data_IF_839569840049
#
_entry.id   IF_839569840049
#
_cell.length_a   1.000
_cell.length_b   1.000
_cell.length_c   1.000
_cell.angle_alpha   90.00
_cell.angle_beta   90.00
_cell.angle_gamma   90.00
#
_symmetry.space_group_name_H-M   'P 1'
#
loop_
_entity.id
_entity.type
_entity.pdbx_description
1 polymer ?
#
# COMPACT_ATOMS: atom_id res chain seq x y z
N UNK A 1 24.15 -16.38 -8.11
CA UNK A 1 22.90 -16.28 -8.49
C UNK A 1 22.29 -15.12 -8.03
N UNK A 2 22.77 -14.77 -6.44
CA UNK A 2 22.59 -13.65 -6.08
C UNK A 2 22.84 -12.23 -7.05
N UNK A 3 23.63 -12.06 -7.55
CA UNK A 3 24.47 -11.09 -8.89
C UNK A 3 22.73 -11.18 -9.99
N UNK A 4 22.50 -12.40 -10.48
CA UNK A 4 21.40 -12.85 -11.61
C UNK A 4 20.27 -12.02 -10.94
N UNK A 5 20.16 -12.35 -9.68
CA UNK A 5 18.63 -12.06 -8.97
C UNK A 5 17.80 -10.69 -8.67
N UNK A 6 19.89 -9.82 -8.66
CA UNK A 6 19.10 -8.30 -7.98
C UNK A 6 19.43 -8.01 -9.63
N UNK A 7 20.04 -8.43 -10.72
CA UNK A 7 19.49 -7.99 -12.21
C UNK A 7 18.55 -8.01 -12.86
N UNK A 8 18.01 -9.35 -12.75
CA UNK A 8 16.58 -9.26 -12.96
C UNK A 8 15.36 -8.55 -12.29
N UNK A 9 15.74 -8.29 -10.99
CA UNK A 9 14.92 -7.45 -9.64
C UNK A 9 15.14 -6.57 -10.41
N UNK A 10 16.29 -5.26 -10.98
CA UNK A 10 16.29 -4.24 -11.30
C UNK A 10 15.80 -3.68 -12.04
N UNK A 11 16.41 -4.91 -13.65
CA UNK A 11 16.18 -4.07 -14.44
C UNK A 11 15.15 -5.28 -15.67
N UNK A 12 14.63 -6.59 -15.19
CA UNK A 12 14.21 -7.13 -15.81
C UNK A 12 12.84 -6.96 -16.01
N UNK A 13 12.09 -8.03 -16.05
CA UNK A 13 10.77 -7.89 -16.11
C UNK A 13 10.01 -9.27 -15.30
N UNK A 14 10.95 -10.03 -14.57
CA UNK A 14 10.39 -10.88 -13.52
C UNK A 14 9.83 -9.88 -12.58
N UNK A 15 8.41 -10.21 -11.60
CA UNK A 15 8.15 -9.94 -10.61
C UNK A 15 9.34 -10.49 -9.44
N UNK A 16 9.67 -10.02 -8.76
CA UNK A 16 10.12 -10.67 -7.95
C UNK A 16 11.01 -10.25 -6.44
N UNK A 17 9.25 -10.31 -5.77
CA UNK A 17 9.38 -8.91 -4.27
C UNK A 17 10.07 -9.24 -3.25
N UNK A 18 11.24 -8.08 -2.92
CA UNK A 18 12.00 -8.19 -1.83
C UNK A 18 11.72 -8.29 -0.32
N UNK A 19 11.01 -8.94 0.31
CA UNK A 19 10.84 -8.88 1.56
C UNK A 19 11.61 -8.13 2.75
N UNK A 20 11.70 -7.90 3.55
CA UNK A 20 12.52 -7.18 4.50
C UNK A 20 12.76 -8.54 5.37
N UNK A 21 13.34 -8.33 6.99
CA UNK A 21 14.41 -8.77 7.82
C UNK A 21 12.36 -9.90 8.35
N UNK A 22 10.88 -9.07 8.44
CA UNK A 22 10.31 -9.38 9.19
C UNK A 22 9.03 -10.31 8.04
N UNK A 23 9.35 -10.31 6.73
CA UNK A 23 8.36 -10.77 5.94
C UNK A 23 7.58 -10.01 5.40
N UNK A 24 8.17 -8.59 5.51
CA UNK A 24 7.09 -7.34 5.28
C UNK A 24 7.33 -6.60 4.19
N UNK A 25 6.72 -5.76 3.15
CA UNK A 25 6.96 -4.68 2.08
C UNK A 25 5.94 -3.65 2.24
N UNK A 26 6.62 -2.70 2.15
CA UNK A 26 6.17 -0.93 2.18
C UNK A 26 4.63 -0.94 1.13
N UNK A 27 3.85 -0.67 1.45
CA UNK A 27 2.68 -0.59 0.04
C UNK A 27 1.89 1.21 0.40
N UNK A 28 2.13 1.53 -0.77
CA UNK A 28 1.89 2.66 -0.39
C UNK A 28 0.85 2.84 -1.59
N UNK A 29 -0.66 3.63 -0.55
CA UNK A 29 -1.70 3.58 -1.63
C UNK A 29 -2.29 4.89 -2.04
N UNK A 30 -2.55 5.17 -3.52
CA UNK A 30 -2.84 6.15 -3.96
C UNK A 30 -4.05 6.16 -4.77
N UNK A 31 -4.80 7.16 -4.89
CA UNK A 31 -6.04 7.72 -5.44
C UNK A 31 -5.78 7.43 -6.98
N UNK A 32 -6.18 6.86 -7.84
CA UNK A 32 -5.78 6.40 -9.37
C UNK A 32 -6.34 7.86 -10.33
N UNK A 33 -7.75 7.96 -9.98
CA UNK A 33 -7.98 9.81 -10.22
C UNK A 33 -7.28 11.01 -9.93
N UNK A 34 -7.16 10.94 -8.40
CA UNK A 34 -6.69 12.31 -8.17
C UNK A 34 -5.16 12.03 -8.03
N UNK A 35 -4.39 10.92 -7.93
CA UNK A 35 -3.43 11.07 -7.59
C UNK A 35 -2.69 11.28 -6.11
N UNK A 36 -4.07 11.45 -5.28
CA UNK A 36 -3.68 11.89 -3.95
C UNK A 36 -2.97 10.42 -3.23
N UNK A 37 -1.87 10.49 -1.91
CA UNK A 37 -1.81 9.91 -1.54
C UNK A 37 -2.87 9.54 -0.63
N UNK A 38 -3.07 8.28 -0.50
CA UNK A 38 -4.51 8.19 0.81
C UNK A 38 -4.40 7.38 1.95
N UNK A 39 -2.91 6.29 1.78
CA UNK A 39 -2.69 5.75 3.13
C UNK A 39 -1.25 4.78 3.07
N UNK A 40 -0.74 4.46 3.66
CA UNK A 40 0.85 3.50 3.59
C UNK A 40 0.57 2.53 5.06
N UNK A 41 0.41 1.00 4.54
CA UNK A 41 0.33 0.00 5.18
C UNK A 41 1.93 -1.05 4.72
N UNK A 42 1.71 -1.88 5.28
CA UNK A 42 2.44 -3.16 5.28
C UNK A 42 2.22 -4.41 4.34
N UNK A 43 2.53 -5.12 3.79
CA UNK A 43 1.58 -6.17 3.02
C UNK A 43 2.87 -7.52 3.45
N UNK A 44 2.68 -8.48 3.60
CA UNK A 44 2.88 -9.51 4.25
C UNK A 44 3.42 -10.71 2.44
N UNK A 45 3.85 -12.02 2.09
CA UNK A 45 3.00 -12.67 1.03
C UNK A 45 1.98 -12.79 0.99
N UNK A 46 1.36 -13.40 1.77
CA UNK A 46 -0.30 -13.81 1.87
C UNK A 46 -0.99 -12.18 1.40
N UNK A 47 -0.90 -11.40 1.97
CA UNK A 47 -1.85 -9.92 2.06
C UNK A 47 -1.45 -10.07 0.57
N UNK A 48 0.19 -10.12 0.06
CA UNK A 48 0.12 -9.59 -1.67
C UNK A 48 -0.58 -10.52 -2.81
N UNK A 49 -0.45 -11.57 -2.02
CA UNK A 49 -1.19 -12.44 -2.87
C UNK A 49 -2.34 -12.44 -3.28
N UNK A 50 -3.31 -12.17 -1.41
CA UNK A 50 -4.86 -11.94 -1.50
C UNK A 50 -5.18 -10.70 -2.35
N UNK A 51 -4.49 -9.35 -2.63
CA UNK A 51 -4.51 -8.36 -3.32
C UNK A 51 -4.47 -8.83 -4.71
N UNK A 52 -3.86 -9.94 -5.28
CA UNK A 52 -3.36 -9.64 -6.91
C UNK A 52 -4.77 -10.74 -6.81
N UNK A 53 -4.87 -11.74 -6.18
CA UNK A 53 -6.26 -12.29 -6.72
C UNK A 53 -7.42 -11.84 -6.53
N UNK A 54 -7.91 -10.92 -5.58
CA UNK A 54 -9.16 -10.67 -5.23
C UNK A 54 -9.39 -9.11 -5.90
N UNK A 55 -8.57 -8.19 -5.93
CA UNK A 55 -8.49 -6.95 -6.64
C UNK A 55 -8.56 -5.89 -5.97
N UNK A 56 -8.80 -6.55 -4.27
CA UNK A 56 -9.17 -5.56 -3.23
C UNK A 56 -7.70 -5.76 -2.57
N UNK A 57 -7.27 -4.34 -1.84
CA UNK A 57 -6.28 -4.05 -1.27
C UNK A 57 -6.27 -4.77 0.03
N UNK A 58 -5.30 -5.85 0.55
CA UNK A 58 -5.02 -6.32 1.89
C UNK A 58 -3.32 -6.32 2.53
N UNK A 59 -3.58 -6.23 3.48
CA UNK A 59 -2.20 -5.77 4.11
C UNK A 59 -2.13 -6.51 5.82
N UNK A 60 -1.20 -6.28 5.53
CA UNK A 60 -0.74 -7.20 6.90
C UNK A 60 -0.48 -5.86 8.17
N UNK A 61 -1.87 -6.34 8.93
CA UNK A 61 -1.49 -5.76 10.53
C UNK A 61 0.03 -6.25 11.16
N UNK A 62 0.68 -5.21 11.30
CA UNK A 62 1.66 -5.52 12.64
C UNK A 62 1.81 -5.82 14.42
N UNK A 63 0.43 -4.65 14.22
CA UNK A 63 0.06 -4.75 15.82
C UNK A 63 -0.45 -6.39 16.04
N UNK A 64 -1.42 -6.56 14.90
CA UNK A 64 -2.65 -8.16 15.44
C UNK A 64 -1.75 -9.01 15.01
N UNK A 65 -0.50 -9.21 14.04
CA UNK A 65 0.01 -9.66 13.41
C UNK A 65 -0.82 -11.18 12.39
N UNK A 66 -1.85 -10.35 11.78
CA UNK A 66 -2.62 -11.05 10.97
C UNK A 66 -3.32 -10.58 9.32
N UNK A 67 -3.41 -11.04 8.57
CA UNK A 67 -4.08 -10.29 7.44
C UNK A 67 -5.54 -9.50 7.53
N UNK A 68 -5.29 -8.29 6.62
CA UNK A 68 -6.32 -7.46 7.00
C UNK A 68 -7.25 -6.66 5.47
N UNK A 69 -7.95 -7.31 5.42
CA UNK A 69 -9.04 -7.07 4.09
C UNK A 69 -8.92 -5.24 4.72
N UNK A 70 -8.84 -4.60 3.71
CA UNK A 70 -8.94 -2.91 3.88
C UNK A 70 -10.35 -2.79 3.96
N UNK A 71 -11.71 -2.20 4.65
CA UNK A 71 -12.82 -1.75 4.29
C UNK A 71 -13.93 -3.51 4.90
N UNK A 72 -12.80 -4.31 5.23
CA UNK A 72 -14.04 -5.71 5.93
C UNK A 72 -15.35 -5.69 6.97
N UNK A 73 -14.73 -4.70 7.73
CA UNK A 73 -15.92 -3.91 8.64
C UNK A 73 -16.69 -2.88 8.31
N UNK A 74 -16.01 -1.90 7.58
CA UNK A 74 -16.91 -0.62 7.56
C UNK A 74 -17.33 -0.69 5.93
N UNK A 75 -16.79 -1.53 5.15
CA UNK A 75 -17.12 -1.47 3.79
C UNK A 75 -16.37 -0.53 2.58
N UNK A 76 -15.70 0.03 3.64
CA UNK A 76 -14.23 1.19 2.45
C UNK A 76 -13.38 0.33 2.03
N UNK A 77 -14.14 -0.60 1.40
CA UNK A 77 -12.46 -1.32 0.60
C UNK A 77 -12.28 -0.22 -0.46
N UNK A 78 -10.58 -0.88 -1.11
CA UNK A 78 -9.99 -0.22 -1.99
C UNK A 78 -9.79 -1.36 -3.42
N UNK A 79 -10.57 -0.67 -4.28
CA UNK A 79 -10.28 -1.71 -5.44
C UNK A 79 -8.65 -1.48 -6.30
N UNK A 80 -7.97 -2.27 -6.43
CA UNK A 80 -7.02 -1.78 -7.00
C UNK A 80 -7.04 -2.12 -8.43
N UNK A 81 -6.52 -0.92 -8.91
CA UNK A 81 -6.47 -0.77 -11.01
C UNK A 81 -5.15 -1.44 -11.34
N UNK A 82 -4.41 -0.81 -10.65
CA UNK A 82 -2.97 -1.19 -10.94
C UNK A 82 -2.02 -1.23 -9.75
N UNK A 83 -0.91 -1.98 -9.86
CA UNK A 83 0.18 -2.15 -8.92
C UNK A 83 1.08 -2.05 -9.17
N UNK A 84 2.27 -1.05 -9.13
CA UNK A 84 3.67 -0.72 -9.42
C UNK A 84 4.22 -0.99 -7.85
N UNK A 85 5.60 -1.18 -8.57
CA UNK A 85 6.71 -1.95 -7.39
C UNK A 85 8.25 -0.61 -8.14
N UNK A 86 8.82 -0.97 -7.26
CA UNK A 86 9.86 0.38 -7.26
C UNK A 86 11.15 -0.75 -7.56
N UNK A 87 12.19 0.15 -8.02
CA UNK A 87 13.66 -0.27 -8.56
C UNK A 87 14.31 -1.54 -8.00
N UNK A 88 13.85 -1.82 -7.02
CA UNK A 88 14.34 -3.15 -6.12
C UNK A 88 13.54 -3.97 -5.40
N UNK A 89 12.31 -3.51 -5.99
CA UNK A 89 11.19 -4.35 -5.19
C UNK A 89 10.84 -4.70 -3.98
N UNK A 90 11.03 -3.87 -3.44
CA UNK A 90 10.90 -3.41 -1.89
C UNK A 90 9.55 -2.87 -1.57
N UNK A 91 9.09 -2.31 -2.40
CA UNK A 91 7.85 -1.06 -1.99
C UNK A 91 6.94 -1.16 -2.94
N UNK A 92 5.42 -1.29 -3.20
CA UNK A 92 4.71 -1.53 -3.96
C UNK A 92 3.70 -0.11 -3.56
N UNK A 93 3.37 0.61 -4.96
CA UNK A 93 2.33 1.77 -4.94
C UNK A 93 0.60 1.08 -5.46
N UNK A 94 -0.33 0.95 -4.88
CA UNK A 94 -1.00 0.46 -5.26
C UNK A 94 -2.01 2.04 -5.76
N UNK A 95 -2.67 1.59 -7.35
CA UNK A 95 -3.47 2.72 -7.65
C UNK A 95 -4.57 2.44 -7.35
N UNK A 96 -5.67 2.67 -6.70
CA UNK A 96 -7.10 2.64 -6.30
C UNK A 96 -7.69 3.23 -6.88
N UNK A 97 -9.25 2.95 -6.88
CA UNK A 97 -10.57 3.34 -6.85
C UNK A 97 -11.23 3.14 -5.07
N UNK A 98 -11.32 4.11 -4.53
CA UNK A 98 -11.48 3.76 -3.26
C UNK A 98 -13.37 4.06 -2.78
N UNK A 99 -13.73 3.32 -2.30
CA UNK A 99 -15.25 2.74 -1.96
C UNK A 99 -15.60 3.85 -1.25
N UNK A 100 -15.05 4.62 -0.43
CA UNK A 100 -15.20 5.31 0.62
C UNK A 100 -13.83 5.65 1.73
N UNK A 101 -14.50 7.04 2.45
CA UNK A 101 -12.70 7.28 3.16
C UNK A 101 -11.78 6.40 3.92
N UNK A 102 -10.68 6.72 3.16
CA UNK A 102 -9.22 5.50 3.56
C UNK A 102 -9.14 5.50 4.88
N UNK A 103 -9.02 6.53 5.19
CA UNK A 103 -8.80 6.75 6.83
C UNK A 103 -9.48 6.65 7.85
N UNK A 104 -9.67 5.46 9.15
CA UNK A 104 -10.71 5.07 10.36
C UNK A 104 -11.34 6.61 10.66
N UNK A 105 -10.59 7.78 11.03
CA UNK A 105 -11.16 8.74 11.41
C UNK A 105 -12.32 9.36 10.34
N UNK A 106 -12.45 8.89 9.07
CA UNK A 106 -13.89 9.20 8.56
C UNK A 106 -13.08 10.25 7.21
N UNK A 107 -11.42 10.33 7.20
CA UNK A 107 -10.91 11.82 6.07
C UNK A 107 -10.77 10.74 5.13
N UNK A 108 -10.94 11.27 3.79
CA UNK A 108 -10.50 10.25 2.25
C UNK A 108 -9.39 9.97 2.38
N UNK A 109 -7.97 10.66 3.29
CA UNK A 109 -6.81 10.16 3.53
C UNK A 109 -6.10 10.23 4.44
N UNK A 110 -5.38 9.24 4.86
CA UNK A 110 -4.72 9.31 6.07
C UNK A 110 -4.04 10.64 6.29
N UNK A 111 -3.02 11.29 5.22
CA UNK A 111 -2.53 12.06 5.40
C UNK A 111 -3.84 13.72 5.20
N UNK A 112 -3.87 13.75 6.42
CA UNK A 112 -5.01 14.77 6.30
C UNK A 112 -4.54 15.95 6.84
N UNK A 113 -3.47 15.79 7.65
CA UNK A 113 -2.66 17.55 8.19
C UNK A 113 -1.28 17.50 7.83
N UNK A 114 -0.79 18.87 7.99
CA UNK A 114 0.25 19.22 7.72
C UNK A 114 1.00 19.78 8.72
N UNK A 115 2.30 19.64 8.95
CA UNK A 115 3.29 20.09 10.20
C UNK A 115 3.45 21.27 9.95
N UNK A 116 3.23 22.42 11.02
CA UNK A 116 3.34 24.23 11.14
C UNK A 116 4.09 24.24 11.90
N UNK A 117 5.39 24.33 12.20
CA UNK A 117 6.23 24.53 13.42
C UNK A 117 6.19 23.26 14.14
N UNK A 118 5.25 23.21 14.81
CA UNK A 118 5.41 21.72 15.69
C UNK A 118 4.36 21.96 16.06
N UNK A 119 3.43 22.25 15.16
CA UNK A 119 1.81 21.91 15.47
C UNK A 119 1.10 21.23 14.18
N UNK A 120 0.03 20.55 14.06
CA UNK A 120 -0.53 19.85 13.09
C UNK A 120 -1.41 20.76 12.51
N UNK A 121 -1.98 20.99 11.33
CA UNK A 121 -2.60 21.81 10.58
C UNK A 121 -3.03 21.02 9.34
N UNK A 122 -4.43 20.98 9.64
CA UNK A 122 -5.28 20.23 8.30
C UNK A 122 -5.55 21.09 7.20
N UNK A 123 -5.16 20.54 6.31
CA UNK A 123 -4.80 20.48 4.50
C UNK A 123 -6.02 20.59 4.29
N UNK A 124 -6.65 22.28 4.02
CA UNK A 124 -6.92 22.66 2.94
C UNK A 124 -7.33 22.69 1.37
N UNK A 125 -8.41 21.97 1.12
CA UNK A 125 -8.56 21.84 -0.05
C UNK A 125 -9.17 22.93 -1.04
#
# INVERSE_FOLDING_TARGET
MAATDSNEREQGSAFLPRFDGNGLLAAIVQDAASGAVLMFAFMDAEALARTRESGLAHFHSRSRGRLWLKGETSGHVLRVRELRIDCDQDAVVLLVDAAGPACHTGEASCFYRKLNGDTLERIKD
#
